data_IF_471992888609
#
_entry.id   IF_471992888609
#
_cell.length_a   1.000
_cell.length_b   1.000
_cell.length_c   1.000
_cell.angle_alpha   90.00
_cell.angle_beta   90.00
_cell.angle_gamma   90.00
#
_symmetry.space_group_name_H-M   'P 1'
#
loop_
_entity.id
_entity.type
_entity.pdbx_description
1 polymer ?
#
# COMPACT_ATOMS: atom_id res chain seq x y z
N UNK A 1 30.64 31.00 -30.45
CA UNK A 1 29.29 30.54 -29.83
C UNK A 1 28.62 28.87 -29.44
N UNK A 2 28.92 28.60 -28.32
CA UNK A 2 28.83 27.11 -28.48
C UNK A 2 27.64 26.98 -27.37
N UNK A 3 26.47 26.25 -28.53
CA UNK A 3 25.11 25.76 -28.45
C UNK A 3 25.13 24.45 -27.30
N UNK A 4 24.77 25.17 -26.25
CA UNK A 4 24.74 24.43 -24.96
C UNK A 4 24.03 22.86 -25.25
N UNK A 5 23.89 21.65 -25.38
CA UNK A 5 23.40 20.51 -25.40
C UNK A 5 22.83 20.86 -24.12
N UNK A 6 21.36 20.71 -24.22
CA UNK A 6 20.07 20.33 -23.18
C UNK A 6 20.33 18.80 -22.77
N UNK A 7 21.28 18.38 -21.68
CA UNK A 7 21.35 16.87 -21.45
C UNK A 7 19.96 16.63 -20.76
N UNK A 8 19.24 15.96 -21.33
CA UNK A 8 17.78 15.45 -20.46
C UNK A 8 17.99 14.89 -18.87
N UNK A 9 18.32 15.45 -18.10
CA UNK A 9 18.70 14.62 -16.73
C UNK A 9 17.46 14.12 -16.31
N UNK A 10 17.94 12.62 -16.47
CA UNK A 10 16.95 11.23 -16.26
C UNK A 10 17.05 11.15 -14.67
N UNK A 11 16.45 11.69 -14.36
CA UNK A 11 16.31 11.88 -12.49
C UNK A 11 15.90 10.69 -11.56
N UNK A 12 15.83 9.64 -12.65
CA UNK A 12 15.83 8.65 -11.98
C UNK A 12 16.53 7.34 -11.46
N UNK A 13 17.85 8.08 -11.56
CA UNK A 13 18.56 7.23 -10.94
C UNK A 13 19.07 8.20 -9.37
N UNK A 14 18.07 8.86 -9.24
CA UNK A 14 18.52 9.64 -7.60
C UNK A 14 17.93 8.71 -6.47
N UNK A 15 17.16 8.05 -7.03
CA UNK A 15 16.47 7.16 -5.71
C UNK A 15 17.10 6.00 -5.29
N UNK A 16 18.41 6.15 -4.79
CA UNK A 16 19.43 4.59 -4.42
C UNK A 16 18.09 4.15 -3.28
N UNK A 17 18.04 2.37 -3.60
CA UNK A 17 17.87 1.60 -2.08
C UNK A 17 18.61 0.42 -2.42
N UNK A 18 19.66 0.72 -1.65
CA UNK A 18 21.09 -0.13 -2.50
C UNK A 18 20.44 -1.94 -1.09
N UNK A 19 20.83 -2.64 -2.17
CA UNK A 19 20.83 -4.32 -2.25
C UNK A 19 21.51 -4.95 -1.88
N UNK A 20 22.85 -4.60 -1.04
CA UNK A 20 23.83 -5.33 -0.52
C UNK A 20 23.37 -5.62 0.97
N UNK A 21 23.85 -6.49 2.00
CA UNK A 21 23.15 -7.14 3.25
C UNK A 21 23.75 -5.44 4.33
N UNK A 22 24.73 -5.01 4.19
CA UNK A 22 25.18 -3.95 4.79
C UNK A 22 24.50 -2.46 4.62
N UNK A 23 24.00 -2.33 3.03
CA UNK A 23 23.15 -1.15 3.02
C UNK A 23 21.89 -1.22 3.38
N UNK A 24 21.40 -2.58 3.20
CA UNK A 24 19.88 -3.23 3.82
C UNK A 24 20.02 -2.93 5.63
N UNK A 25 21.16 -3.57 5.97
CA UNK A 25 21.33 -3.51 7.68
C UNK A 25 21.51 -1.59 7.96
N UNK A 26 22.11 -0.89 6.70
CA UNK A 26 22.20 0.09 7.10
C UNK A 26 20.56 1.05 7.46
N UNK A 27 19.11 0.75 6.12
CA UNK A 27 18.60 1.32 6.21
C UNK A 27 17.71 0.74 7.26
N UNK A 28 17.79 -0.68 7.46
CA UNK A 28 16.80 -1.02 9.10
C UNK A 28 16.78 -0.50 10.11
N UNK A 29 18.39 -0.09 10.58
CA UNK A 29 18.63 0.56 11.57
C UNK A 29 18.41 2.05 11.09
N UNK A 30 18.50 3.00 9.75
CA UNK A 30 17.95 4.23 9.93
C UNK A 30 16.34 4.67 10.12
N UNK A 31 15.56 2.90 9.64
CA UNK A 31 14.05 3.34 9.99
C UNK A 31 13.64 3.45 11.46
N UNK A 32 14.56 2.30 12.22
CA UNK A 32 14.35 2.20 13.79
C UNK A 32 14.64 3.82 14.69
N UNK A 33 15.46 4.56 14.02
CA UNK A 33 15.92 5.25 14.89
C UNK A 33 15.17 6.80 14.40
N UNK A 34 15.08 6.73 12.74
CA UNK A 34 14.92 8.24 12.69
C UNK A 34 13.34 7.86 12.14
N UNK A 35 12.67 7.00 11.09
CA UNK A 35 10.97 6.63 11.78
C UNK A 35 10.57 6.21 12.99
N UNK A 36 11.11 5.95 13.15
CA UNK A 36 10.59 5.08 14.79
C UNK A 36 10.98 6.04 16.20
N UNK A 37 12.06 6.66 15.69
CA UNK A 37 12.39 7.51 17.38
C UNK A 37 12.70 6.26 18.43
N UNK A 38 13.31 5.35 17.50
CA UNK A 38 13.25 3.78 18.80
C UNK A 38 15.18 3.77 19.53
N UNK A 39 15.40 3.74 20.16
CA UNK A 39 17.04 3.15 20.41
C UNK A 39 16.76 1.67 20.45
N UNK A 40 18.13 1.03 20.37
CA UNK A 40 17.91 -0.32 20.06
C UNK A 40 17.88 -0.79 21.22
N UNK A 41 18.23 -0.75 22.07
CA UNK A 41 18.40 -1.82 23.91
C UNK A 41 16.91 -1.52 24.12
N UNK A 42 15.73 -1.15 23.29
CA UNK A 42 14.12 -0.81 24.14
C UNK A 42 13.86 -1.47 22.78
N UNK A 43 13.71 -1.85 21.83
CA UNK A 43 13.62 -2.11 20.64
C UNK A 43 12.73 -3.14 20.54
N UNK A 44 11.54 -3.56 20.19
CA UNK A 44 10.79 -4.20 20.88
C UNK A 44 10.69 -5.23 18.85
N UNK A 45 10.22 -6.53 19.85
CA UNK A 45 9.88 -7.13 17.69
C UNK A 45 9.19 -6.46 17.11
N UNK A 46 8.41 -5.92 17.47
CA UNK A 46 7.08 -4.81 16.53
C UNK A 46 8.00 -4.07 16.02
N UNK A 47 9.12 -3.06 16.55
CA UNK A 47 9.99 -1.97 16.28
C UNK A 47 10.75 -2.34 14.78
N UNK A 48 11.08 -3.98 15.03
CA UNK A 48 12.31 -4.24 13.78
C UNK A 48 11.50 -5.01 12.86
N UNK A 49 10.39 -5.35 13.53
CA UNK A 49 8.99 -5.59 11.71
C UNK A 49 9.24 -4.31 11.15
N UNK A 50 8.40 -2.92 11.76
CA UNK A 50 8.22 -1.95 11.31
C UNK A 50 9.16 -1.41 10.27
N UNK A 51 10.55 -1.42 11.11
CA UNK A 51 11.67 -0.98 10.51
C UNK A 51 12.28 -1.95 9.22
N UNK A 52 12.15 -3.35 9.17
CA UNK A 52 12.60 -3.95 7.67
C UNK A 52 10.93 -4.04 7.07
N UNK A 53 10.05 -3.53 7.07
CA UNK A 53 8.46 -3.51 5.94
C UNK A 53 9.00 -2.18 5.37
N UNK A 54 9.38 -0.81 6.36
CA UNK A 54 9.76 0.40 5.76
C UNK A 54 10.74 0.22 4.64
N UNK A 55 11.92 -0.36 5.38
CA UNK A 55 13.03 -1.10 4.30
C UNK A 55 13.03 -1.16 3.10
N UNK A 56 11.84 -2.62 2.87
CA UNK A 56 11.19 -3.07 2.38
C UNK A 56 10.46 -2.09 1.19
N UNK A 57 9.15 -1.47 1.53
CA UNK A 57 8.41 -0.58 1.32
C UNK A 57 9.54 0.54 0.13
N UNK A 58 10.98 0.95 0.91
CA UNK A 58 11.37 2.04 0.00
C UNK A 58 11.71 1.45 -1.53
N UNK A 59 12.04 -0.19 -1.78
CA UNK A 59 12.10 -0.40 -2.71
C UNK A 59 11.10 -0.62 -3.42
N UNK A 60 9.92 -0.95 -2.82
CA UNK A 60 8.44 -1.19 -3.43
C UNK A 60 8.12 0.09 -4.32
N UNK A 61 8.19 1.48 -2.96
CA UNK A 61 7.75 2.80 -3.65
C UNK A 61 8.67 3.07 -4.82
N UNK A 62 9.93 2.74 -4.91
CA UNK A 62 11.08 3.41 -6.00
C UNK A 62 10.03 2.47 -7.35
N UNK A 63 10.02 1.60 -7.35
CA UNK A 63 9.20 0.54 -8.33
C UNK A 63 8.23 1.45 -8.67
N UNK A 64 7.48 1.59 -7.77
CA UNK A 64 6.17 1.97 -8.01
C UNK A 64 6.16 3.38 -8.99
N UNK A 65 7.00 4.33 -8.20
CA UNK A 65 7.31 6.12 -8.74
C UNK A 65 7.83 5.63 -10.38
N UNK A 66 8.84 4.69 -10.46
CA UNK A 66 9.70 4.12 -12.08
C UNK A 66 8.12 4.02 -12.73
N UNK A 67 7.47 2.93 -12.46
CA UNK A 67 6.50 2.42 -13.23
C UNK A 67 5.48 3.85 -13.70
N UNK A 68 5.05 4.70 -12.43
CA UNK A 68 4.08 5.39 -12.94
C UNK A 68 4.66 6.45 -13.51
N UNK A 69 6.16 6.74 -13.50
CA UNK A 69 6.86 7.95 -14.67
C UNK A 69 7.22 7.35 -16.26
N UNK A 70 7.34 6.05 -16.46
CA UNK A 70 7.10 5.42 -17.62
C UNK A 70 5.89 5.77 -17.82
N UNK A 71 4.84 5.02 -17.08
CA UNK A 71 3.17 5.68 -18.05
C UNK A 71 3.08 6.45 -18.03
N UNK A 72 3.14 8.15 -17.25
CA UNK A 72 3.13 9.04 -17.68
C UNK A 72 4.06 9.89 -19.18
N UNK A 73 4.89 8.82 -19.52
CA UNK A 73 5.62 9.27 -20.57
C UNK A 73 5.41 8.26 -21.76
N UNK A 74 4.59 7.58 -21.57
CA UNK A 74 3.86 6.84 -22.98
C UNK A 74 2.39 7.22 -22.75
N UNK A 75 2.17 7.99 -22.12
CA UNK A 75 0.74 8.38 -22.11
C UNK A 75 0.41 10.03 -23.19
N UNK A 76 1.35 10.33 -24.08
CA UNK A 76 1.32 11.06 -25.64
C UNK A 76 0.62 10.24 -26.64
N UNK A 77 0.49 8.86 -25.88
CA UNK A 77 -0.97 8.09 -26.67
C UNK A 77 -1.71 7.61 -25.62
N UNK A 78 -2.99 7.73 -26.06
CA UNK A 78 -4.23 7.31 -24.76
C UNK A 78 -3.84 6.19 -24.25
N UNK A 79 -3.68 6.30 -23.05
CA UNK A 79 -3.35 5.27 -21.87
C UNK A 79 -4.72 4.40 -21.66
N UNK A 80 -4.84 3.20 -21.33
CA UNK A 80 -6.04 2.83 -20.96
C UNK A 80 -5.41 2.01 -19.81
N UNK A 81 -5.86 2.02 -18.69
CA UNK A 81 -6.00 1.55 -17.60
C UNK A 81 -7.02 1.01 -16.71
N UNK A 82 -6.59 -0.32 -16.63
CA UNK A 82 -7.57 -1.16 -15.77
C UNK A 82 -8.51 -0.47 -14.03
N UNK A 83 -9.48 -0.47 -14.20
CA UNK A 83 -9.58 -0.40 -12.57
C UNK A 83 -10.68 -1.20 -12.11
N UNK A 84 -9.92 -1.97 -10.95
CA UNK A 84 -10.40 -3.17 -10.65
C UNK A 84 -11.47 -2.71 -9.13
N UNK A 85 -12.25 -2.64 -9.12
CA UNK A 85 -13.70 -2.18 -7.95
C UNK A 85 -13.61 -3.77 -7.36
N UNK A 86 -13.33 -3.73 -5.65
CA UNK A 86 -13.90 -5.16 -4.98
C UNK A 86 -13.93 -4.36 -3.92
N UNK A 87 -14.73 -5.02 -3.11
CA UNK A 87 -15.26 -4.54 -1.60
C UNK A 87 -14.38 -5.30 -1.02
N UNK A 88 -13.49 -6.33 -0.89
CA UNK A 88 -12.60 -7.14 -0.13
C UNK A 88 -11.57 -7.29 -1.14
N UNK A 89 -10.16 -7.92 -0.30
CA UNK A 89 -9.19 -7.95 -1.30
C UNK A 89 -8.34 -8.69 -0.08
N UNK A 90 -8.24 -9.85 0.07
CA UNK A 90 -7.29 -10.89 0.68
C UNK A 90 -5.74 -10.94 0.65
N UNK A 91 -5.53 -9.65 1.19
CA UNK A 91 -3.72 -9.59 0.32
C UNK A 91 -2.78 -10.55 1.11
N UNK A 92 -3.19 -11.21 2.19
CA UNK A 92 -2.04 -11.90 3.36
C UNK A 92 -0.86 -10.95 3.47
N UNK A 93 0.00 -11.20 4.65
CA UNK A 93 1.31 -10.74 5.13
C UNK A 93 1.81 -10.07 3.67
N UNK A 94 1.98 -8.86 4.09
CA UNK A 94 2.77 -8.41 2.69
C UNK A 94 4.11 -8.67 2.36
N UNK A 95 4.90 -8.28 3.99
CA UNK A 95 6.47 -8.77 3.69
C UNK A 95 6.77 -9.86 3.30
N UNK A 96 7.04 -11.22 3.60
CA UNK A 96 7.14 -12.54 2.50
C UNK A 96 7.03 -12.02 1.42
N UNK A 97 5.81 -11.41 0.67
CA UNK A 97 5.56 -11.34 -0.50
C UNK A 97 6.51 -10.35 -1.20
N UNK A 98 6.76 -9.62 -0.49
CA UNK A 98 7.40 -8.27 -1.10
C UNK A 98 9.02 -8.70 -0.58
N UNK A 99 9.23 -9.50 -0.20
CA UNK A 99 10.91 -9.83 -0.09
C UNK A 99 10.88 -11.06 -1.41
N UNK A 100 10.01 -11.59 -1.70
CA UNK A 100 10.27 -12.57 -2.58
C UNK A 100 10.36 -11.57 -4.19
N UNK A 101 9.12 -11.03 -4.44
CA UNK A 101 9.06 -10.56 -5.65
C UNK A 101 9.86 -9.06 -6.31
N UNK A 102 10.67 -8.78 -4.93
CA UNK A 102 11.82 -7.49 -5.05
C UNK A 102 13.13 -8.26 -5.36
N UNK A 103 13.21 -9.63 -5.24
CA UNK A 103 14.54 -10.49 -4.60
C UNK A 103 15.44 -10.13 -3.48
N UNK A 104 14.88 -9.73 -2.36
CA UNK A 104 15.56 -9.33 -1.43
C UNK A 104 15.64 -9.89 -0.26
N UNK A 105 15.08 -11.62 -0.39
CA UNK A 105 15.08 -12.47 0.86
C UNK A 105 16.62 -12.51 1.64
N UNK A 106 17.40 -12.94 0.42
CA UNK A 106 18.46 -13.46 0.69
C UNK A 106 19.25 -12.12 1.49
N UNK A 107 19.77 -11.06 0.90
CA UNK A 107 19.97 -9.33 1.72
C UNK A 107 19.45 -9.52 2.95
N UNK A 108 18.07 -9.33 3.40
CA UNK A 108 17.27 -9.27 4.16
C UNK A 108 17.55 -10.00 5.27
N UNK A 109 17.69 -11.04 5.35
CA UNK A 109 17.69 -12.38 6.24
C UNK A 109 19.45 -12.50 6.39
N UNK A 110 20.51 -11.76 5.58
CA UNK A 110 21.69 -11.88 6.32
C UNK A 110 22.05 -10.55 7.25
N UNK A 111 21.47 -9.46 6.76
CA UNK A 111 21.01 -8.17 7.29
C UNK A 111 20.75 -8.40 8.92
N UNK A 112 19.36 -8.88 8.92
CA UNK A 112 18.96 -9.43 10.38
C UNK A 112 19.68 -10.24 11.43
N UNK A 113 20.23 -11.30 10.66
CA UNK A 113 20.94 -12.42 11.85
C UNK A 113 22.35 -11.71 11.90
N UNK A 114 22.94 -10.45 11.39
CA UNK A 114 24.05 -9.36 11.32
C UNK A 114 23.65 -8.89 13.00
N UNK A 115 22.77 -8.39 12.56
CA UNK A 115 21.73 -7.43 13.61
C UNK A 115 21.25 -8.03 15.12
N UNK A 116 21.18 -10.00 15.00
CA UNK A 116 21.31 -10.22 16.09
C UNK A 116 19.47 -10.60 16.23
N UNK A 117 18.83 -10.78 15.04
CA UNK A 117 17.53 -10.56 15.03
C UNK A 117 16.98 -12.02 13.75
N UNK A 118 15.96 -12.62 14.60
CA UNK A 118 15.66 -13.93 13.79
C UNK A 118 14.73 -13.53 12.98
N UNK A 119 15.17 -13.67 11.18
CA UNK A 119 14.04 -13.49 10.55
C UNK A 119 12.68 -14.07 10.41
N UNK A 120 12.75 -15.59 11.28
CA UNK A 120 11.49 -15.93 10.86
C UNK A 120 10.43 -15.31 11.81
N UNK A 121 10.84 -15.25 13.03
CA UNK A 121 10.48 -14.00 14.25
C UNK A 121 9.82 -12.69 13.75
N UNK A 122 10.20 -12.25 12.98
CA UNK A 122 10.47 -10.85 12.25
C UNK A 122 9.14 -11.46 11.25
N UNK A 123 9.16 -12.06 10.16
CA UNK A 123 8.17 -12.66 9.48
C UNK A 123 7.05 -12.85 9.99
N UNK A 124 6.80 -13.24 11.04
CA UNK A 124 5.65 -14.22 11.82
C UNK A 124 5.21 -12.60 12.73
N UNK A 125 5.81 -11.62 12.99
CA UNK A 125 4.95 -10.54 13.31
C UNK A 125 4.12 -9.42 12.98
N UNK A 126 4.21 -9.91 11.39
CA UNK A 126 3.10 -9.24 10.78
C UNK A 126 1.82 -9.93 10.52
N UNK A 127 0.76 -9.13 11.08
CA UNK A 127 -0.63 -9.03 11.23
C UNK A 127 -1.17 -9.56 9.32
N UNK A 128 -2.16 -10.60 9.15
CA UNK A 128 -2.90 -10.35 7.95
C UNK A 128 -4.15 -9.06 8.23
N UNK A 129 -4.39 -7.92 6.95
CA UNK A 129 -4.57 -7.06 6.80
C UNK A 129 -5.96 -7.44 6.96
N UNK A 130 -7.08 -6.75 7.55
CA UNK A 130 -8.62 -7.52 7.61
C UNK A 130 -9.66 -6.56 6.64
N UNK A 131 -8.82 -6.84 5.10
CA UNK A 131 -9.18 -5.77 4.01
C UNK A 131 -9.93 -6.89 2.73
N UNK A 132 -10.67 -8.13 3.42
CA UNK A 132 -11.47 -9.10 2.97
C UNK A 132 -11.51 -10.17 3.64
N UNK A 133 -12.45 -11.25 3.19
CA UNK A 133 -12.51 -12.42 4.14
C UNK A 133 -12.95 -13.91 3.39
N UNK A 134 -12.94 -13.60 2.37
CA UNK A 134 -13.59 -15.08 1.40
C UNK A 134 -12.60 -15.04 0.44
N UNK A 135 -13.07 -15.78 -0.37
CA UNK A 135 -12.12 -16.59 -2.36
C UNK A 135 -12.78 -15.11 -3.34
N UNK A 136 -13.83 -14.40 -2.55
CA UNK A 136 -13.83 -13.32 -3.87
C UNK A 136 -12.58 -12.20 -3.59
N UNK A 137 -12.25 -12.04 -1.86
CA UNK A 137 -11.27 -11.14 -2.01
C UNK A 137 -10.01 -11.69 -2.12
N UNK A 138 -9.55 -13.00 -2.14
CA UNK A 138 -8.30 -13.36 -2.78
C UNK A 138 -8.20 -13.82 -4.16
N UNK A 139 -9.12 -13.81 -4.47
CA UNK A 139 -9.60 -13.60 -6.15
C UNK A 139 -8.79 -12.00 -6.59
N UNK A 140 -9.25 -11.36 -5.96
CA UNK A 140 -9.13 -10.24 -6.58
C UNK A 140 -7.72 -9.55 -5.94
N UNK A 141 -6.95 -10.00 -4.82
CA UNK A 141 -5.97 -9.91 -4.55
C UNK A 141 -4.60 -10.37 -5.75
N UNK A 142 -5.01 -11.94 -6.50
CA UNK A 142 -4.12 -12.98 -6.90
C UNK A 142 -4.26 -12.07 -8.41
N UNK A 143 -5.36 -11.46 -8.77
CA UNK A 143 -5.73 -10.68 -9.81
C UNK A 143 -4.30 -9.36 -10.04
N UNK A 144 -4.73 -8.73 -8.70
CA UNK A 144 -3.96 -7.62 -8.71
C UNK A 144 -2.37 -8.03 -8.59
N UNK A 145 -1.83 -8.84 -8.12
CA UNK A 145 -0.40 -9.42 -8.38
C UNK A 145 -0.11 -9.93 -9.90
N UNK A 146 -1.29 -11.10 -10.30
CA UNK A 146 -1.12 -11.48 -11.63
C UNK A 146 -0.68 -10.13 -12.87
N UNK A 147 -1.44 -8.91 -12.66
CA UNK A 147 -1.63 -7.69 -13.62
C UNK A 147 -0.67 -7.22 -13.23
N UNK A 148 0.31 -7.13 -11.58
CA UNK A 148 1.38 -6.68 -12.06
C UNK A 148 2.96 -7.40 -12.25
N UNK A 149 2.85 -8.54 -12.41
CA UNK A 149 3.81 -9.55 -12.89
C UNK A 149 3.63 -9.63 -14.57
N UNK A 150 2.39 -8.96 -15.31
CA UNK A 150 2.34 -8.82 -16.48
C UNK A 150 2.91 -7.70 -16.81
N UNK A 151 2.88 -6.77 -16.07
CA UNK A 151 2.79 -5.11 -16.42
C UNK A 151 1.75 -4.25 -17.25
N UNK A 152 0.77 -4.89 -16.64
CA UNK A 152 -0.86 -4.54 -17.08
C UNK A 152 -0.99 -3.22 -16.25
N UNK A 153 -1.11 -2.14 -16.74
CA UNK A 153 -1.92 -0.55 -16.01
C UNK A 153 -2.89 -1.16 -15.00
N UNK A 154 -2.74 -1.39 -14.31
CA UNK A 154 -4.04 -1.58 -13.76
C UNK A 154 -3.95 -0.93 -11.97
N UNK A 155 -5.03 -0.53 -11.49
CA UNK A 155 -5.36 0.25 -10.16
C UNK A 155 -6.71 -1.09 -9.64
N UNK A 156 -6.25 -1.25 -8.27
CA UNK A 156 -7.48 -1.59 -7.41
C UNK A 156 -7.94 -0.73 -6.45
N UNK A 157 -9.22 -0.79 -6.60
CA UNK A 157 -9.85 0.44 -5.33
C UNK A 157 -10.89 -0.56 -4.55
N UNK A 158 -10.95 0.17 -3.37
CA UNK A 158 -11.73 -0.94 -2.00
C UNK A 158 -11.75 0.11 -0.91
N UNK A 159 -12.19 -0.56 0.05
CA UNK A 159 -12.40 -0.17 1.52
C UNK A 159 -11.50 -0.27 2.46
N UNK A 160 -10.86 0.36 3.03
CA UNK A 160 -9.75 0.56 4.09
C UNK A 160 -10.74 -0.10 5.24
N UNK A 161 -10.83 -1.27 5.68
CA UNK A 161 -11.40 -1.57 7.03
C UNK A 161 -10.95 -1.66 8.00
N UNK A 162 -11.86 -0.61 9.16
CA UNK A 162 -10.55 -0.47 10.75
C UNK A 162 -10.39 -1.94 11.28
N UNK A 163 -11.85 -2.92 11.27
CA UNK A 163 -11.57 -3.74 12.10
C UNK A 163 -12.23 -5.53 11.39
N UNK A 164 -11.68 -5.51 10.06
CA UNK A 164 -11.85 -6.72 9.16
C UNK A 164 -13.68 -7.09 9.68
N UNK A 165 -13.32 -8.37 9.48
CA UNK A 165 -14.65 -8.88 9.50
C UNK A 165 -15.07 -9.11 10.73
N UNK A 166 -14.30 -10.55 11.79
CA UNK A 166 -14.10 -10.60 12.94
C UNK A 166 -12.49 -11.46 13.27
N UNK A 167 -11.91 -11.56 14.32
CA UNK A 167 -10.76 -12.03 14.56
C UNK A 167 -11.93 -13.66 15.24
N UNK A 168 -11.65 -14.52 15.22
CA UNK A 168 -12.43 -16.16 15.68
C UNK A 168 -11.73 -16.17 17.03
N UNK A 169 -12.24 -16.24 18.24
CA UNK A 169 -12.02 -17.39 19.39
C UNK A 169 -12.89 -18.86 19.64
N UNK A 170 -12.31 -19.84 19.96
CA UNK A 170 -13.08 -20.81 20.30
C UNK A 170 -13.00 -20.97 21.68
N UNK A 171 -14.34 -20.63 22.48
CA UNK A 171 -14.76 -20.81 24.08
C UNK A 171 -15.35 -22.01 24.27
N UNK A 172 -15.39 -22.79 24.88
CA UNK A 172 -15.75 -23.77 25.65
C UNK A 172 -16.99 -24.77 24.35
N UNK A 173 -15.71 -24.91 22.89
CA UNK A 173 -16.64 -25.55 22.05
C UNK A 173 -17.47 -24.15 21.10
N UNK A 174 -17.69 -23.33 21.20
CA UNK A 174 -17.83 -22.06 20.75
C UNK A 174 -17.54 -20.91 20.25
N UNK A 175 -18.13 -20.52 18.81
CA UNK A 175 -17.20 -19.30 18.50
C UNK A 175 -17.76 -18.09 18.89
N UNK A 176 -16.30 -17.47 19.47
CA UNK A 176 -16.84 -16.00 19.93
C UNK A 176 -16.31 -15.08 19.02
N UNK A 177 -16.71 -13.69 18.49
CA UNK A 177 -16.53 -13.06 17.35
C UNK A 177 -15.77 -11.74 18.39
N UNK A 178 -14.49 -11.50 17.81
CA UNK A 178 -13.72 -10.08 18.33
C UNK A 178 -13.47 -9.15 16.93
N UNK A 179 -13.22 -7.72 17.70
CA UNK A 179 -13.40 -6.93 16.66
C UNK A 179 -11.61 -7.15 16.52
N UNK A 180 -11.14 -7.47 14.74
CA UNK A 180 -10.03 -7.67 14.27
C UNK A 180 -9.35 -6.25 14.27
N UNK A 181 -8.06 -6.16 15.43
CA UNK A 181 -7.94 -5.07 15.77
C UNK A 181 -5.88 -5.26 14.69
N UNK A 182 -6.11 -4.93 13.69
CA UNK A 182 -4.80 -5.60 12.65
C UNK A 182 -4.17 -4.19 12.67
N UNK A 183 -4.78 -2.75 12.72
CA UNK A 183 -4.18 -1.80 12.78
C UNK A 183 -3.48 -1.09 14.01
N UNK A 184 -3.66 -1.97 15.05
CA UNK A 184 -3.52 -1.46 16.64
C UNK A 184 -2.22 -0.86 16.60
N UNK A 185 -0.57 -1.03 15.44
CA UNK A 185 0.81 -0.61 16.00
C UNK A 185 0.59 0.03 14.38
N UNK A 186 -0.36 0.22 13.78
CA UNK A 186 -0.37 0.87 12.10
C UNK A 186 0.04 -0.06 11.49
N UNK A 187 0.26 0.61 10.31
CA UNK A 187 0.15 -0.14 8.92
C UNK A 187 1.29 0.25 7.80
N UNK A 188 2.99 -0.19 8.18
CA UNK A 188 3.85 0.01 7.70
C UNK A 188 3.49 0.60 5.76
N UNK A 189 2.76 -0.58 5.16
CA UNK A 189 2.64 -0.56 3.77
C UNK A 189 1.95 0.56 2.91
N UNK A 190 0.96 1.35 3.84
CA UNK A 190 -0.02 2.18 3.52
C UNK A 190 0.49 3.32 3.15
N UNK A 191 0.42 4.56 2.38
CA UNK A 191 0.37 5.74 1.96
C UNK A 191 -0.73 6.70 1.38
N UNK A 192 -0.77 7.64 3.14
CA UNK A 192 -2.13 8.27 3.18
C UNK A 192 -1.84 9.43 2.26
N UNK A 193 -2.94 9.51 1.29
CA UNK A 193 -2.65 11.11 0.32
C UNK A 193 -4.20 11.85 0.54
N UNK A 194 -3.89 12.64 1.49
CA UNK A 194 -4.58 13.73 2.38
C UNK A 194 -5.31 14.40 1.27
N UNK A 195 -4.65 14.94 0.15
CA UNK A 195 -4.70 15.61 -1.45
C UNK A 195 -5.62 15.31 -2.19
N UNK A 196 -5.88 13.71 -2.50
CA UNK A 196 -7.05 12.72 -2.78
C UNK A 196 -7.63 12.98 -2.03
N UNK A 197 -8.54 13.68 -1.92
CA UNK A 197 -10.07 13.68 -0.65
C UNK A 197 -11.41 13.89 -2.16
N UNK A 198 -12.51 13.21 -1.95
CA UNK A 198 -13.59 13.40 -2.63
C UNK A 198 -14.83 13.36 -1.96
N UNK A 199 -15.74 14.44 -2.14
CA UNK A 199 -17.14 13.62 -1.11
C UNK A 199 -18.22 12.65 -2.08
N UNK A 200 -18.30 12.04 -0.96
CA UNK A 200 -20.00 11.00 -1.28
C UNK A 200 -21.08 11.41 -0.35
N UNK A 201 -22.11 11.68 -1.69
CA UNK A 201 -22.90 11.85 -1.15
C UNK A 201 -24.00 10.63 -0.60
N UNK A 202 -25.08 11.23 0.35
CA UNK A 202 -25.95 10.29 1.11
C UNK A 202 -27.11 10.80 1.02
N UNK A 203 -28.20 10.31 0.93
CA UNK A 203 -29.72 10.03 0.78
C UNK A 203 -29.91 11.77 0.55
N UNK A 204 -31.25 12.65 0.24
CA UNK A 204 -31.73 13.80 -0.05
C UNK A 204 -32.52 13.68 -1.22
N UNK A 205 -32.55 14.64 -2.03
CA UNK A 205 -33.69 14.40 -3.21
C UNK A 205 -32.79 14.89 -4.73
N UNK A 206 -33.88 14.99 -5.60
CA UNK A 206 -33.31 15.75 -7.06
C UNK A 206 -33.98 16.90 -7.31
N UNK A 207 -33.58 17.75 -7.49
CA UNK A 207 -34.33 19.26 -8.09
C UNK A 207 -34.33 19.51 -9.20
N UNK A 208 -35.15 19.56 -10.55
CA UNK A 208 -35.32 19.87 -12.03
C UNK A 208 -35.51 20.94 -11.88
N UNK A 209 -34.36 21.68 -13.00
CA UNK A 209 -34.23 22.76 -13.80
C UNK A 209 -34.30 22.63 -15.23
N UNK A 210 -34.25 23.51 -15.95
CA UNK A 210 -33.49 23.58 -17.45
C UNK A 210 -32.58 24.63 -17.82
N UNK A 211 -31.69 23.96 -18.46
CA UNK A 211 -30.60 24.92 -18.49
C UNK A 211 -30.97 25.90 -19.72
N UNK A 212 -30.13 26.82 -19.87
CA UNK A 212 -29.65 27.60 -20.89
C UNK A 212 -30.24 27.17 -22.34
N UNK A 213 -30.31 26.55 -22.19
CA UNK A 213 -30.45 25.30 -23.98
C UNK A 213 -31.79 24.94 -23.81
N UNK A 214 -32.57 25.14 -23.05
CA UNK A 214 -33.51 24.41 -22.53
C UNK A 214 -33.99 22.70 -21.99
N UNK A 215 -32.75 22.04 -21.67
CA UNK A 215 -32.74 20.75 -21.87
C UNK A 215 -32.79 20.65 -20.07
N UNK A 216 -33.12 19.80 -20.37
CA UNK A 216 -33.42 19.18 -18.41
C UNK A 216 -32.05 18.73 -17.66
N UNK A 217 -31.94 19.49 -16.37
CA UNK A 217 -31.01 19.70 -16.03
C UNK A 217 -31.65 18.31 -14.62
N UNK A 218 -30.67 18.20 -13.90
CA UNK A 218 -30.78 17.32 -12.40
C UNK A 218 -30.10 17.31 -11.80
N UNK A 219 -30.50 18.46 -10.38
CA UNK A 219 -29.54 18.37 -9.56
C UNK A 219 -29.34 17.42 -8.34
N UNK A 220 -28.77 16.51 -7.63
CA UNK A 220 -28.80 16.36 -6.54
C UNK A 220 -28.64 16.47 -5.34
N UNK A 221 -29.41 17.58 -4.34
CA UNK A 221 -29.03 17.74 -3.23
C UNK A 221 -29.16 16.54 -2.11
N UNK A 222 -28.08 16.36 -1.73
CA UNK A 222 -27.55 15.10 -0.64
C UNK A 222 -28.15 15.85 0.65
N UNK A 223 -28.31 14.97 2.11
CA UNK A 223 -28.34 14.75 2.94
C UNK A 223 -27.42 14.74 4.09
N UNK A 224 -26.79 14.14 3.51
CA UNK A 224 -25.05 13.86 3.95
C UNK A 224 -24.38 13.78 3.28
N UNK A 225 -23.04 14.27 3.46
CA UNK A 225 -21.40 14.32 2.50
C UNK A 225 -20.46 14.08 3.26
N UNK A 226 -20.10 13.19 3.09
CA UNK A 226 -18.95 12.28 4.14
C UNK A 226 -17.48 12.81 2.65
N UNK A 227 -16.18 12.33 3.64
CA UNK A 227 -15.26 12.46 2.94
C UNK A 227 -14.00 11.27 2.43
N UNK A 228 -13.92 10.76 1.30
CA UNK A 228 -13.19 9.68 1.06
C UNK A 228 -12.07 10.17 0.72
N UNK A 229 -10.92 9.75 1.73
CA UNK A 229 -9.49 10.23 1.47
C UNK A 229 -8.60 8.89 1.15
N UNK A 230 -7.75 8.89 0.14
CA UNK A 230 -6.99 8.02 -0.04
C UNK A 230 -5.85 7.62 0.61
#
# INVERSE_FOLDING_TARGET
MARATKRGCNNHDTMGTGQSSAEIQQAILNHLHYTQAKPLPFATRNDWYMAVAHTVRDHVVKNWLTSFYDLISLSKEKLKVVSYMSSEFLLGPHLGNNLVNMDLEAPVRAALETLGQNPEDILKQEVEPGLGNGGLGRLAACYLESLATLRVPAIGYGIRYEFGIFDQEIRNGWQVEKADNWLKFGNPWEVRRPDLAFEVKFGGHTEFDRDSAGRLSVRWIPDKVIMGVA
#
